data_IF_929663884268
#
_entry.id   IF_929663884268
#
_cell.length_a   1.000
_cell.length_b   1.000
_cell.length_c   1.000
_cell.angle_alpha   90.00
_cell.angle_beta   90.00
_cell.angle_gamma   90.00
#
_symmetry.space_group_name_H-M   'P 1'
#
loop_
_entity.id
_entity.type
_entity.pdbx_description
1 polymer ?
#
# COMPACT_ATOMS: atom_id res chain seq x y z
N UNK A 1 33.04 -25.15 21.95
CA UNK A 1 32.86 -23.87 21.40
C UNK A 1 32.02 -24.90 20.87
N UNK A 2 30.23 -24.38 20.94
CA UNK A 2 29.35 -24.92 20.27
C UNK A 2 29.29 -24.44 18.64
N UNK A 3 28.78 -25.19 17.61
CA UNK A 3 28.42 -24.88 16.85
C UNK A 3 27.76 -24.08 15.99
N UNK A 4 26.59 -23.47 17.27
CA UNK A 4 25.54 -21.98 17.17
C UNK A 4 26.67 -21.21 16.96
N UNK A 5 27.87 -20.98 18.00
CA UNK A 5 28.28 -19.55 18.39
C UNK A 5 29.42 -19.39 17.17
N UNK A 6 29.91 -20.35 16.40
CA UNK A 6 30.41 -19.69 14.85
C UNK A 6 29.61 -19.32 13.58
N UNK A 7 28.59 -19.41 14.14
CA UNK A 7 27.29 -19.00 12.80
C UNK A 7 27.06 -17.52 13.05
N UNK A 8 27.35 -16.86 13.93
CA UNK A 8 26.73 -16.01 14.55
C UNK A 8 27.81 -14.34 14.03
N UNK A 9 29.29 -14.87 13.76
CA UNK A 9 30.38 -14.47 13.39
C UNK A 9 30.64 -14.59 12.01
N UNK A 10 30.06 -14.73 11.21
CA UNK A 10 30.78 -14.95 9.87
C UNK A 10 29.73 -13.62 9.08
N UNK A 11 30.74 -12.88 8.41
CA UNK A 11 30.66 -11.51 8.14
C UNK A 11 29.22 -11.03 7.14
N UNK A 12 28.26 -11.36 7.29
CA UNK A 12 26.88 -11.68 6.43
C UNK A 12 25.46 -10.65 7.35
N UNK A 13 25.92 -10.62 9.06
CA UNK A 13 25.43 -9.91 9.53
C UNK A 13 24.07 -10.42 10.30
N UNK A 14 24.00 -10.45 11.71
CA UNK A 14 23.35 -11.78 12.34
C UNK A 14 22.12 -11.18 12.44
N UNK A 15 21.18 -11.63 13.75
CA UNK A 15 20.07 -11.43 13.85
C UNK A 15 19.17 -10.08 13.49
N UNK A 16 19.73 -8.87 13.23
CA UNK A 16 19.41 -7.44 12.73
C UNK A 16 19.38 -7.27 11.16
N UNK A 17 20.26 -8.31 10.57
CA UNK A 17 19.59 -7.94 9.49
C UNK A 17 18.73 -8.92 8.46
N UNK A 18 18.00 -9.55 8.71
CA UNK A 18 17.01 -10.77 8.66
C UNK A 18 15.43 -10.03 8.21
N UNK A 19 15.48 -9.01 8.33
CA UNK A 19 13.95 -8.05 8.20
C UNK A 19 14.44 -6.51 8.01
N UNK A 20 15.04 -5.85 6.76
CA UNK A 20 14.93 -4.82 6.54
C UNK A 20 13.28 -4.29 5.97
N UNK A 21 12.59 -4.67 6.67
CA UNK A 21 11.29 -3.79 6.35
C UNK A 21 11.05 -2.75 6.47
N UNK A 22 11.23 -1.77 5.29
CA UNK A 22 10.89 -0.05 5.65
C UNK A 22 9.29 0.20 5.62
N UNK A 23 8.72 0.45 6.84
CA UNK A 23 7.46 0.57 7.66
C UNK A 23 7.22 2.15 6.80
N UNK A 24 6.19 1.57 5.80
CA UNK A 24 5.86 2.88 5.03
C UNK A 24 4.67 3.29 5.84
N UNK A 25 4.06 4.59 6.71
CA UNK A 25 3.34 4.75 6.93
C UNK A 25 2.73 5.56 6.34
N UNK A 26 1.02 5.00 6.11
CA UNK A 26 0.41 5.63 5.06
C UNK A 26 -1.09 6.41 5.97
N UNK A 27 -0.92 7.44 5.94
CA UNK A 27 -1.89 8.65 6.99
C UNK A 27 -3.42 8.99 6.42
N UNK A 28 -4.53 8.14 7.37
CA UNK A 28 -5.98 7.62 7.31
C UNK A 28 -6.27 9.07 6.37
N UNK A 29 -5.62 10.09 6.57
CA UNK A 29 -6.47 11.24 5.84
C UNK A 29 -6.22 11.19 4.58
N UNK A 30 -4.78 11.09 4.17
CA UNK A 30 -4.20 10.98 3.05
C UNK A 30 -4.78 10.19 2.15
N UNK A 31 -4.96 8.84 2.67
CA UNK A 31 -5.83 7.45 2.10
C UNK A 31 -7.47 8.13 1.75
N UNK A 32 -8.15 8.69 2.72
CA UNK A 32 -9.83 9.63 2.29
C UNK A 32 -9.38 10.61 1.43
N UNK A 33 -8.42 11.27 1.26
CA UNK A 33 -8.14 12.48 0.01
C UNK A 33 -7.82 11.39 -1.01
N UNK A 34 -6.97 10.90 -1.05
CA UNK A 34 -6.83 10.18 -2.30
C UNK A 34 -8.34 9.65 -3.02
N UNK A 35 -9.20 8.83 -2.00
CA UNK A 35 -10.18 8.02 -2.42
C UNK A 35 -11.18 9.05 -3.32
N UNK A 36 -11.57 10.02 -2.48
CA UNK A 36 -12.03 11.41 -2.78
C UNK A 36 -12.26 11.94 -3.57
N UNK A 37 -10.19 12.15 -4.55
CA UNK A 37 -9.92 12.91 -5.50
C UNK A 37 -10.33 11.96 -6.65
N UNK A 38 -10.35 10.53 -6.70
CA UNK A 38 -10.53 9.53 -7.82
C UNK A 38 -12.27 9.25 -7.45
N UNK A 39 -13.01 9.56 -6.44
CA UNK A 39 -14.81 9.55 -7.09
C UNK A 39 -14.75 11.02 -7.82
N UNK A 40 -14.61 12.16 -7.38
CA UNK A 40 -14.56 13.17 -8.15
C UNK A 40 -14.40 13.32 -9.40
N UNK A 41 -13.26 12.93 -9.40
CA UNK A 41 -12.65 12.67 -11.13
C UNK A 41 -13.67 11.56 -11.73
N UNK A 42 -14.64 10.71 -11.00
CA UNK A 42 -15.25 9.82 -11.81
C UNK A 42 -16.74 10.68 -12.46
N UNK A 43 -17.08 9.76 -13.37
CA UNK A 43 -18.44 10.12 -14.28
C UNK A 43 -19.46 9.78 -13.55
N UNK A 44 -19.58 9.64 -12.17
CA UNK A 44 -20.55 9.06 -11.66
C UNK A 44 -21.90 10.28 -11.38
N UNK A 45 -22.96 9.81 -10.94
CA UNK A 45 -23.93 10.84 -10.35
C UNK A 45 -23.98 11.35 -9.27
N UNK A 46 -23.86 13.13 -9.59
CA UNK A 46 -23.75 13.71 -8.58
C UNK A 46 -24.15 13.08 -6.55
N UNK A 47 -25.32 12.47 -6.88
CA UNK A 47 -26.21 11.70 -5.61
C UNK A 47 -25.37 10.95 -5.43
N UNK A 48 -24.85 9.82 -5.91
CA UNK A 48 -23.94 8.80 -5.92
C UNK A 48 -22.71 9.18 -5.43
N UNK A 49 -21.89 9.89 -5.90
CA UNK A 49 -20.46 10.88 -5.65
C UNK A 49 -20.80 11.10 -4.05
N UNK A 50 -21.58 11.88 -3.71
CA UNK A 50 -22.08 12.50 -1.91
C UNK A 50 -22.06 11.68 -1.34
N UNK A 51 -22.95 10.37 -1.61
CA UNK A 51 -22.81 9.47 -0.68
C UNK A 51 -21.74 8.66 -0.28
N UNK A 52 -20.86 8.29 -1.40
CA UNK A 52 -19.28 7.66 -1.42
C UNK A 52 -18.44 8.30 -0.48
N UNK A 53 -18.36 9.78 -0.89
CA UNK A 53 -17.57 10.60 -0.23
C UNK A 53 -17.54 10.67 1.76
N UNK A 54 -18.96 11.12 1.96
CA UNK A 54 -19.94 10.58 2.67
C UNK A 54 -19.34 9.17 3.92
N UNK A 55 -19.59 7.78 3.14
CA UNK A 55 -18.68 6.78 3.66
C UNK A 55 -17.48 6.83 4.07
N UNK A 56 -16.73 7.43 2.96
CA UNK A 56 -15.37 7.11 2.86
C UNK A 56 -14.64 8.36 4.56
N UNK A 57 -15.31 9.07 4.54
CA UNK A 57 -15.03 10.16 5.53
C UNK A 57 -15.67 9.07 6.94
N UNK A 58 -16.44 8.68 7.09
CA UNK A 58 -17.55 7.94 8.54
C UNK A 58 -16.57 6.44 7.98
N UNK A 59 -15.66 6.03 7.49
CA UNK A 59 -14.95 4.84 7.51
C UNK A 59 -13.72 4.61 9.11
N UNK A 60 -13.77 3.94 9.60
CA UNK A 60 -13.07 3.62 10.63
C UNK A 60 -11.38 3.23 10.10
N UNK A 61 -10.35 3.78 10.87
CA UNK A 61 -8.63 3.83 10.16
C UNK A 61 -8.64 2.19 9.79
N UNK A 62 -9.22 1.07 10.88
CA UNK A 62 -8.91 -0.36 10.63
C UNK A 62 -9.44 -0.93 9.02
N UNK A 63 -10.88 -0.45 8.55
CA UNK A 63 -11.37 -0.53 7.32
C UNK A 63 -10.78 -0.08 6.37
N UNK A 64 -10.27 1.57 6.53
CA UNK A 64 -9.67 2.18 5.56
C UNK A 64 -8.31 1.97 4.84
N UNK A 65 -7.51 0.70 6.25
CA UNK A 65 -6.74 -0.04 5.67
C UNK A 65 -6.22 -0.68 4.99
N UNK A 66 -7.66 -1.90 5.24
CA UNK A 66 -8.42 -2.94 4.23
C UNK A 66 -8.67 -2.69 3.38
N UNK A 67 -9.42 -1.60 2.72
CA UNK A 67 -10.12 -0.77 1.87
C UNK A 67 -8.37 -0.56 0.66
N UNK A 68 -7.79 0.22 1.18
CA UNK A 68 -6.57 0.46 0.56
C UNK A 68 -6.10 -0.45 0.23
N UNK A 69 -5.89 -1.64 1.02
CA UNK A 69 -4.97 -3.15 0.56
C UNK A 69 -5.79 -3.49 -0.79
N UNK A 70 -7.17 -3.52 -0.83
CA UNK A 70 -7.83 -4.40 -1.53
C UNK A 70 -7.80 -3.48 -2.83
N UNK A 71 -7.93 -2.20 -2.90
CA UNK A 71 -8.32 -1.36 -3.91
C UNK A 71 -6.52 -1.30 -4.53
N UNK A 72 -5.63 -1.16 -3.84
CA UNK A 72 -4.33 -1.32 -4.62
C UNK A 72 -4.37 -2.92 -4.90
N UNK A 73 -4.46 -3.73 -4.47
CA UNK A 73 -4.64 -5.21 -5.40
C UNK A 73 -5.52 -5.15 -6.56
N UNK A 74 -7.13 -4.90 -6.74
CA UNK A 74 -7.89 -4.87 -7.97
C UNK A 74 -6.92 -3.67 -9.09
N UNK A 75 -6.82 -2.77 -8.11
CA UNK A 75 -6.05 -1.69 -8.86
C UNK A 75 -4.51 -2.72 -10.30
N UNK A 76 -3.45 -3.34 -9.56
CA UNK A 76 -2.42 -4.16 -10.12
C UNK A 76 -2.99 -5.21 -10.86
N UNK A 77 -4.05 -6.17 -10.54
CA UNK A 77 -4.93 -6.87 -11.07
C UNK A 77 -5.58 -6.71 -12.69
N UNK A 78 -5.85 -5.47 -12.41
CA UNK A 78 -6.48 -4.96 -13.73
C UNK A 78 -5.70 -3.86 -14.56
N UNK A 79 -4.43 -3.40 -14.09
CA UNK A 79 -3.86 -2.81 -15.12
C UNK A 79 -3.41 -3.35 -15.80
N UNK A 80 -3.35 -2.73 -17.23
CA UNK A 80 -3.23 -2.86 -18.83
C UNK A 80 -1.71 -2.95 -18.34
N UNK A 81 -0.74 -3.83 -19.13
CA UNK A 81 1.00 -3.36 -19.45
C UNK A 81 1.68 -3.07 -17.65
N UNK A 82 1.27 -4.12 -17.02
CA UNK A 82 1.83 -3.73 -15.12
C UNK A 82 3.41 -4.06 -15.19
N UNK A 83 3.58 -5.02 -16.24
CA UNK A 83 5.16 -5.08 -16.16
C UNK A 83 5.97 -3.97 -17.10
N UNK A 84 5.30 -3.95 -17.78
CA UNK A 84 5.97 -2.77 -18.55
C UNK A 84 5.81 -1.20 -17.98
N UNK A 85 5.00 -0.76 -17.23
CA UNK A 85 4.95 0.39 -16.56
C UNK A 85 6.76 -0.28 -15.25
N UNK A 86 6.04 -1.07 -14.85
CA UNK A 86 7.10 -1.21 -13.29
C UNK A 86 8.53 -1.60 -13.67
N UNK A 87 8.60 -2.11 -14.74
CA UNK A 87 10.25 -1.82 -15.98
C UNK A 87 10.48 -0.28 -15.79
N UNK A 88 9.44 0.38 -16.53
CA UNK A 88 9.81 2.10 -16.62
C UNK A 88 10.56 2.30 -15.14
N UNK A 89 9.08 2.28 -14.25
CA UNK A 89 9.11 2.52 -12.76
C UNK A 89 10.71 2.22 -12.16
N UNK A 90 11.51 1.26 -12.30
CA UNK A 90 12.18 0.86 -11.65
C UNK A 90 13.77 0.88 -12.20
N UNK A 91 13.80 1.28 -13.76
CA UNK A 91 14.86 1.70 -14.48
C UNK A 91 14.88 2.87 -14.09
N UNK A 92 14.69 3.93 -13.84
CA UNK A 92 14.44 5.20 -14.09
C UNK A 92 15.35 5.66 -12.58
#
# INVERSE_FOLDING_TARGET
MTAAGMDFLADDGGLSAILGVVTIRLHEDTIKALLIDRIEKSDAPASVRTKLVDQIKALPAEATKALTLDAIKAGLANMPEFLTWLHGALTT
#
